data_IF_235833954385
#
_entry.id   IF_235833954385
#
_cell.length_a   1.000
_cell.length_b   1.000
_cell.length_c   1.000
_cell.angle_alpha   90.00
_cell.angle_beta   90.00
_cell.angle_gamma   90.00
#
_symmetry.space_group_name_H-M   'P 1'
#
loop_
_entity.id
_entity.type
_entity.pdbx_description
1 polymer ?
#
# COMPACT_ATOMS: atom_id res chain seq x y z
N UNK A 1 -4.72 -25.80 -11.71
CA UNK A 1 -5.75 -25.17 -12.70
C UNK A 1 -5.66 -23.75 -13.04
N UNK A 2 -5.58 -23.77 -14.61
CA UNK A 2 -5.39 -22.47 -15.37
C UNK A 2 -6.74 -21.94 -14.52
N UNK A 3 -6.72 -20.41 -13.43
CA UNK A 3 -8.36 -19.91 -13.95
C UNK A 3 -8.82 -19.20 -15.17
N UNK A 4 -10.00 -19.97 -15.27
CA UNK A 4 -10.67 -19.44 -16.41
C UNK A 4 -11.68 -17.36 -16.45
N UNK A 5 -10.84 -16.81 -16.71
CA UNK A 5 -11.25 -15.89 -17.29
C UNK A 5 -12.06 -15.46 -17.64
N UNK A 6 -13.27 -14.58 -18.01
CA UNK A 6 -13.84 -13.84 -18.41
C UNK A 6 -13.40 -12.12 -19.23
N UNK A 7 -14.11 -11.80 -20.24
CA UNK A 7 -14.36 -10.28 -20.36
C UNK A 7 -14.78 -9.53 -19.31
N UNK A 8 -13.70 -8.90 -18.58
CA UNK A 8 -13.95 -7.53 -17.84
C UNK A 8 -13.66 -8.13 -15.77
N UNK A 9 -13.10 -9.62 -16.57
CA UNK A 9 -12.11 -9.58 -15.28
C UNK A 9 -10.39 -9.50 -14.86
N UNK A 10 -10.26 -8.86 -13.95
CA UNK A 10 -8.66 -8.50 -13.72
C UNK A 10 -7.79 -9.20 -13.65
N UNK A 11 -6.88 -9.53 -14.25
CA UNK A 11 -6.05 -11.15 -13.69
C UNK A 11 -5.24 -10.37 -13.34
N UNK A 12 -4.98 -10.79 -11.43
CA UNK A 12 -4.31 -10.34 -10.43
C UNK A 12 -2.97 -10.87 -10.37
N UNK A 13 -2.10 -10.36 -10.00
CA UNK A 13 -0.93 -11.08 -9.80
C UNK A 13 0.36 -10.77 -8.31
N UNK A 14 0.35 -11.22 -6.95
CA UNK A 14 0.80 -10.25 -5.70
C UNK A 14 2.11 -11.07 -5.86
N UNK A 15 3.13 -10.19 -5.28
CA UNK A 15 4.30 -9.78 -4.89
C UNK A 15 4.44 -10.18 -3.30
N UNK A 16 4.93 -10.58 -2.20
CA UNK A 16 4.86 -11.14 -1.21
C UNK A 16 3.97 -11.44 -0.52
N UNK A 17 3.25 -12.29 -0.06
CA UNK A 17 2.11 -13.07 0.27
C UNK A 17 2.30 -12.52 1.60
N UNK A 18 2.21 -11.23 2.31
CA UNK A 18 2.36 -10.90 3.74
C UNK A 18 0.07 -10.89 4.23
N UNK A 19 0.50 -9.91 5.60
CA UNK A 19 -0.55 -9.27 6.32
C UNK A 19 -1.51 -8.46 4.96
N UNK A 20 -0.87 -7.70 4.14
CA UNK A 20 -1.89 -7.05 3.40
C UNK A 20 -2.54 -7.84 2.17
N UNK A 21 -1.33 -8.60 1.63
CA UNK A 21 -1.82 -9.74 1.20
C UNK A 21 -3.20 -10.40 1.30
N UNK A 22 -3.00 -10.55 2.76
CA UNK A 22 -4.65 -11.43 3.13
C UNK A 22 -5.24 -10.68 3.07
N UNK A 23 -5.07 -9.39 3.62
CA UNK A 23 -6.21 -8.45 3.77
C UNK A 23 -7.17 -8.41 2.26
N UNK A 24 -6.20 -7.87 1.68
CA UNK A 24 -6.74 -7.90 -0.11
C UNK A 24 -7.75 -9.32 -0.32
N UNK A 25 -6.93 -10.49 -0.46
CA UNK A 25 -7.45 -11.67 -0.65
C UNK A 25 -8.93 -11.72 -0.02
N UNK A 26 -9.04 -11.39 1.32
CA UNK A 26 -9.96 -11.65 2.45
C UNK A 26 -11.02 -10.54 1.99
N UNK A 27 -10.79 -9.30 1.35
CA UNK A 27 -11.68 -8.23 0.77
C UNK A 27 -12.42 -8.47 -0.32
N UNK A 28 -11.88 -9.18 -1.41
CA UNK A 28 -12.25 -9.17 -2.72
C UNK A 28 -13.43 -10.43 -2.53
N UNK A 29 -12.80 -11.58 -1.48
CA UNK A 29 -14.20 -12.66 -1.05
C UNK A 29 -14.85 -12.08 -0.64
N UNK A 30 -15.10 -11.29 0.77
CA UNK A 30 -16.11 -10.78 1.35
C UNK A 30 -16.97 -9.90 1.09
N UNK A 31 -16.64 -8.85 -0.13
CA UNK A 31 -17.77 -8.24 -0.69
C UNK A 31 -17.46 -8.49 -2.98
N UNK A 32 -17.62 -10.16 -2.90
CA UNK A 32 -17.49 -10.27 -4.35
C UNK A 32 -18.95 -10.71 -4.68
N UNK A 33 -20.07 -10.56 -3.47
CA UNK A 33 -21.79 -10.65 -3.81
C UNK A 33 -22.46 -9.54 -3.41
N UNK A 34 -21.47 -8.16 -3.14
CA UNK A 34 -21.89 -6.85 -2.85
C UNK A 34 -22.94 -6.49 -3.96
N UNK A 35 -23.93 -5.54 -3.53
CA UNK A 35 -24.84 -5.18 -4.42
C UNK A 35 -23.66 -3.82 -5.43
N UNK A 36 -24.35 -3.42 -7.07
CA UNK A 36 -23.13 -2.67 -7.65
C UNK A 36 -23.08 -1.01 -6.98
N UNK A 37 -24.40 -1.03 -6.33
CA UNK A 37 -24.98 0.26 -5.50
C UNK A 37 -24.21 0.44 -4.06
N UNK A 38 -23.60 -0.65 -3.55
CA UNK A 38 -23.68 -0.60 -2.26
C UNK A 38 -22.25 0.33 -1.91
N UNK A 39 -22.96 0.77 -0.46
CA UNK A 39 -21.85 1.84 0.59
C UNK A 39 -20.75 0.05 0.82
N UNK A 40 -19.26 0.47 0.43
CA UNK A 40 -18.51 -0.55 1.31
C UNK A 40 -17.91 0.61 1.91
N UNK A 41 -17.42 0.24 3.31
CA UNK A 41 -16.33 0.86 3.82
C UNK A 41 -15.31 0.73 3.45
N UNK A 42 -14.32 1.96 3.14
CA UNK A 42 -13.12 1.72 2.98
C UNK A 42 -12.53 1.69 1.11
N UNK A 43 -13.59 1.44 0.63
CA UNK A 43 -13.91 1.93 -1.24
C UNK A 43 -14.49 2.99 -1.76
N UNK A 44 -13.97 3.64 -2.46
CA UNK A 44 -14.72 4.60 -3.70
C UNK A 44 -15.73 4.26 -3.61
N UNK A 45 -16.04 2.98 -3.98
CA UNK A 45 -17.30 2.32 -5.25
C UNK A 45 -17.42 1.21 -5.52
N UNK A 46 -18.39 0.27 -4.96
CA UNK A 46 -18.30 -0.99 -5.35
C UNK A 46 -18.22 -1.71 -6.87
N UNK A 47 -18.40 -0.42 -7.90
CA UNK A 47 -18.21 -0.85 -9.26
C UNK A 47 -17.10 0.90 -9.43
N UNK A 48 -15.89 0.13 -10.06
CA UNK A 48 -15.06 1.56 -10.57
C UNK A 48 -14.84 1.32 -12.20
N UNK A 49 -14.82 2.01 -12.68
CA UNK A 49 -14.84 2.00 -14.76
C UNK A 49 -15.77 0.71 -15.10
N UNK A 50 -16.34 0.30 -14.59
CA UNK A 50 -17.29 -1.15 -14.94
C UNK A 50 -16.58 -2.40 -14.19
N UNK A 51 -15.28 -1.93 -13.23
CA UNK A 51 -15.10 -3.49 -12.32
C UNK A 51 -15.45 -3.49 -11.24
N UNK A 52 -16.10 -4.86 -11.45
CA UNK A 52 -16.83 -4.50 -9.49
C UNK A 52 -15.87 -5.96 -9.03
N UNK A 53 -15.40 -5.80 -7.77
CA UNK A 53 -14.86 -6.60 -6.56
C UNK A 53 -14.40 -7.52 -7.20
N UNK A 54 -15.90 -8.50 -7.46
CA UNK A 54 -15.28 -9.62 -7.90
C UNK A 54 -15.02 -9.46 -9.67
N UNK A 55 -14.61 -8.81 -10.11
CA UNK A 55 -14.14 -8.88 -11.18
C UNK A 55 -12.35 -9.22 -10.92
N UNK A 56 -11.56 -9.21 -9.63
CA UNK A 56 -10.90 -9.16 -9.36
C UNK A 56 -10.28 -10.62 -9.14
N UNK A 57 -9.32 -11.38 -10.05
CA UNK A 57 -9.19 -12.95 -10.38
C UNK A 57 -7.41 -12.91 -9.64
N UNK A 58 -6.97 -13.33 -8.76
CA UNK A 58 -5.86 -13.78 -8.02
C UNK A 58 -5.39 -14.68 -9.42
N UNK A 59 -4.58 -14.83 -10.13
CA UNK A 59 -3.67 -15.78 -10.80
C UNK A 59 -2.47 -16.19 -10.97
N UNK A 60 -1.41 -15.56 -9.31
CA UNK A 60 -0.28 -15.49 -9.71
C UNK A 60 0.23 -14.81 -8.21
N UNK A 61 0.79 -15.74 -7.58
CA UNK A 61 1.38 -15.42 -6.17
C UNK A 61 2.53 -15.61 -6.21
N UNK A 62 3.63 -14.83 -5.16
CA UNK A 62 5.03 -15.12 -5.19
C UNK A 62 5.43 -14.87 -4.23
N UNK A 63 6.46 -15.31 -3.52
CA UNK A 63 6.88 -15.28 -2.06
C UNK A 63 8.23 -16.06 -2.19
N UNK A 64 8.92 -15.34 -0.75
CA UNK A 64 10.02 -16.01 -0.87
C UNK A 64 10.72 -16.86 0.76
N UNK A 65 9.54 -17.06 1.47
CA UNK A 65 8.99 -17.81 2.73
C UNK A 65 8.96 -19.65 3.03
N UNK A 66 9.79 -20.11 3.09
CA UNK A 66 9.51 -21.48 2.89
C UNK A 66 8.35 -22.31 3.63
N UNK A 67 7.47 -21.36 4.19
CA UNK A 67 6.22 -21.90 4.71
C UNK A 67 4.97 -21.29 3.92
N UNK A 68 5.70 -20.51 2.78
CA UNK A 68 4.83 -20.07 1.97
C UNK A 68 4.95 -20.54 0.06
N UNK A 69 5.64 -20.66 0.28
CA UNK A 69 6.41 -21.41 -1.24
C UNK A 69 5.58 -22.45 -1.23
N UNK A 70 4.82 -23.22 -2.53
CA UNK A 70 4.15 -24.42 -2.80
C UNK A 70 3.26 -24.61 -2.03
N UNK A 71 2.51 -23.81 -1.35
CA UNK A 71 1.12 -23.25 -0.99
C UNK A 71 0.28 -23.23 -1.58
N UNK A 72 -0.97 -23.41 -1.94
CA UNK A 72 -2.43 -22.65 -2.10
C UNK A 72 -2.12 -21.03 -1.52
N UNK A 73 -2.59 -20.34 -2.52
CA UNK A 73 -2.76 -19.03 -2.10
C UNK A 73 -4.00 -18.88 -0.66
N UNK A 74 -4.64 -19.34 -0.50
CA UNK A 74 -5.87 -19.30 0.25
C UNK A 74 -5.16 -19.91 1.98
N UNK A 75 -4.50 -20.90 1.73
CA UNK A 75 -3.42 -21.15 2.79
C UNK A 75 -1.96 -20.29 3.38
N UNK A 76 -1.71 -19.58 2.26
CA UNK A 76 -0.19 -19.16 2.21
C UNK A 76 -0.80 -17.61 3.13
N UNK A 77 -1.64 -17.15 2.80
CA UNK A 77 -2.39 -16.02 3.67
C UNK A 77 -2.12 -16.16 4.74
N UNK A 78 -2.72 -17.43 5.66
CA UNK A 78 -3.16 -17.65 7.04
C UNK A 78 -1.45 -18.18 7.23
N UNK A 79 -0.01 -18.39 6.53
CA UNK A 79 1.02 -19.34 6.81
C UNK A 79 2.35 -18.29 7.15
N UNK A 80 3.30 -18.58 8.58
CA UNK A 80 4.40 -17.85 9.21
C UNK A 80 3.74 -17.22 9.89
N UNK A 81 4.57 -15.75 9.48
CA UNK A 81 4.03 -14.35 10.72
C UNK A 81 3.29 -13.54 10.09
N UNK A 82 1.74 -14.07 9.28
CA UNK A 82 0.81 -13.52 8.98
C UNK A 82 0.03 -13.46 10.21
N UNK A 83 -0.71 -12.39 10.56
CA UNK A 83 -1.07 -12.26 11.99
C UNK A 83 -2.60 -11.34 12.03
N UNK A 84 -3.07 -11.27 10.43
CA UNK A 84 -4.27 -9.94 10.41
C UNK A 84 -5.56 -10.69 11.13
N UNK A 85 -6.62 -9.41 10.97
CA UNK A 85 -7.70 -9.90 11.27
C UNK A 85 -8.20 -11.33 10.71
N UNK A 86 -9.38 -12.37 10.89
CA UNK A 86 -10.16 -12.72 10.02
C UNK A 86 -11.16 -12.09 9.91
N UNK A 87 -11.92 -11.86 8.80
CA UNK A 87 -13.28 -11.62 8.31
C UNK A 87 -14.01 -12.18 7.30
N UNK A 88 -13.24 -12.88 6.46
CA UNK A 88 -13.70 -13.94 5.29
C UNK A 88 -13.23 -15.03 5.70
N UNK A 89 -13.83 -16.01 5.07
CA UNK A 89 -13.41 -17.39 4.35
C UNK A 89 -13.13 -17.65 3.18
N UNK A 90 -11.54 -17.75 2.53
CA UNK A 90 -11.54 -17.48 1.64
C UNK A 90 -11.01 -19.33 0.96
N UNK A 91 -11.56 -19.69 -0.04
CA UNK A 91 -11.60 -21.61 -0.47
C UNK A 91 -10.50 -21.18 -1.13
N UNK A 92 -9.94 -22.28 -1.52
CA UNK A 92 -9.05 -22.69 -2.23
C UNK A 92 -9.36 -21.64 -3.56
N UNK A 93 -8.23 -21.38 -3.99
CA UNK A 93 -8.09 -20.65 -5.22
C UNK A 93 -7.00 -21.25 -6.51
N UNK A 94 -6.57 -22.29 -5.87
CA UNK A 94 -5.74 -23.15 -6.85
C UNK A 94 -4.44 -22.47 -7.80
N UNK A 95 -4.00 -21.58 -6.59
CA UNK A 95 -3.26 -20.28 -7.49
C UNK A 95 -2.09 -20.91 -5.94
N UNK A 96 -1.07 -21.32 -6.51
CA UNK A 96 0.20 -22.09 -5.99
C UNK A 96 1.16 -20.89 -5.55
N UNK A 97 1.58 -20.40 -4.35
CA UNK A 97 2.55 -19.77 -4.35
C UNK A 97 4.33 -19.82 -4.96
N UNK A 98 4.54 -19.34 -5.59
CA UNK A 98 5.56 -20.05 -6.56
C UNK A 98 7.25 -18.96 -5.88
N UNK A 99 8.31 -19.52 -5.87
CA UNK A 99 9.17 -18.63 -5.38
C UNK A 99 9.68 -17.75 -6.44
N UNK A 100 9.61 -16.47 -5.76
CA UNK A 100 10.22 -15.26 -6.39
C UNK A 100 11.75 -15.12 -5.93
N UNK A 101 11.90 -13.80 -6.92
CA UNK A 101 13.72 -13.54 -6.35
C UNK A 101 13.80 -12.78 -5.39
N UNK A 102 14.68 -13.06 -4.45
CA UNK A 102 14.81 -12.37 -2.84
C UNK A 102 15.47 -11.16 -3.32
N UNK A 103 16.72 -10.79 -3.59
CA UNK A 103 16.92 -9.61 -3.75
C UNK A 103 17.70 -9.26 -2.17
N UNK A 104 17.43 -7.88 -1.81
CA UNK A 104 17.24 -7.49 -0.80
C UNK A 104 15.68 -7.27 0.04
N UNK A 105 14.75 -8.23 -0.57
CA UNK A 105 13.85 -8.40 0.01
C UNK A 105 13.87 -8.92 1.77
N UNK A 106 14.66 -9.31 2.34
CA UNK A 106 14.84 -9.94 3.31
C UNK A 106 15.69 -9.16 4.46
N UNK A 107 15.43 -7.98 5.18
CA UNK A 107 16.29 -7.66 6.38
C UNK A 107 16.90 -8.64 7.33
N UNK A 108 17.53 -7.45 8.39
CA UNK A 108 18.19 -8.52 9.22
C UNK A 108 17.04 -9.37 10.12
N UNK A 109 16.37 -9.07 10.53
CA UNK A 109 14.87 -9.39 11.83
C UNK A 109 13.99 -10.10 10.67
N UNK A 110 13.87 -10.56 9.00
CA UNK A 110 13.22 -11.49 8.43
C UNK A 110 14.03 -12.28 8.77
N UNK A 111 15.21 -12.57 8.16
CA UNK A 111 16.26 -13.81 8.28
C UNK A 111 15.82 -14.18 9.50
N UNK A 112 16.19 -13.71 10.69
CA UNK A 112 16.10 -14.24 11.73
C UNK A 112 14.83 -14.82 12.59
N UNK A 113 13.77 -14.25 11.51
CA UNK A 113 12.38 -15.00 11.96
C UNK A 113 12.04 -16.33 10.86
N UNK A 114 12.14 -16.25 9.53
CA UNK A 114 11.31 -16.68 8.25
C UNK A 114 12.74 -17.81 7.95
N UNK A 115 12.49 -18.94 7.22
CA UNK A 115 13.55 -19.51 6.51
C UNK A 115 13.19 -19.27 5.36
N UNK A 116 14.39 -18.88 4.29
CA UNK A 116 14.00 -18.58 3.22
C UNK A 116 13.83 -20.04 2.14
N UNK A 117 13.05 -20.02 1.51
CA UNK A 117 12.80 -21.53 1.03
C UNK A 117 13.91 -21.97 -0.25
N UNK A 118 14.16 -23.03 0.06
CA UNK A 118 15.65 -23.27 -0.90
C UNK A 118 15.36 -23.81 -2.48
N UNK A 119 13.94 -23.65 -3.19
CA UNK A 119 13.34 -23.96 -4.22
C UNK A 119 13.91 -23.07 -5.38
N UNK A 120 14.58 -23.14 -6.47
CA UNK A 120 14.87 -22.18 -7.05
C UNK A 120 13.93 -21.13 -7.66
N UNK A 121 13.89 -19.98 -7.57
CA UNK A 121 13.15 -18.56 -8.27
C UNK A 121 13.04 -18.92 -9.57
N UNK A 122 11.34 -18.81 -10.10
CA UNK A 122 10.62 -18.82 -11.33
C UNK A 122 11.03 -18.10 -12.00
N UNK A 123 11.06 -18.29 -13.49
CA UNK A 123 11.34 -16.84 -14.54
C UNK A 123 9.66 -16.28 -14.14
N UNK A 124 10.44 -15.17 -13.52
CA UNK A 124 9.03 -13.89 -13.19
C UNK A 124 8.30 -13.37 -14.62
N UNK A 125 8.99 -13.39 -15.71
CA UNK A 125 8.09 -12.98 -16.72
C UNK A 125 7.60 -13.86 -17.56
N UNK A 126 8.11 -15.28 -17.84
CA UNK A 126 7.23 -15.81 -18.28
C UNK A 126 6.38 -16.27 -17.41
N UNK A 127 6.21 -16.50 -16.58
CA UNK A 127 5.22 -16.72 -15.46
C UNK A 127 3.87 -15.84 -15.72
N UNK A 128 4.43 -14.07 -15.76
CA UNK A 128 3.29 -13.04 -16.14
C UNK A 128 2.94 -13.17 -17.19
N UNK A 129 3.78 -13.52 -18.55
CA UNK A 129 2.88 -13.95 -19.80
C UNK A 129 1.68 -14.85 -19.81
N UNK A 130 2.33 -16.49 -19.37
CA UNK A 130 1.90 -17.61 -19.37
C UNK A 130 0.46 -17.28 -18.70
N UNK A 131 0.49 -16.74 -17.39
CA UNK A 131 -1.09 -16.33 -16.56
C UNK A 131 -1.47 -15.05 -17.27
N UNK A 132 -0.77 -14.50 -18.39
CA UNK A 132 -1.89 -13.39 -18.69
C UNK A 132 -1.57 -12.44 -17.80
N UNK A 133 -1.11 -11.78 -16.65
CA UNK A 133 -1.32 -11.10 -15.74
C UNK A 133 -1.63 -9.76 -16.43
N UNK A 134 -2.79 -9.18 -15.82
CA UNK A 134 -2.92 -7.78 -15.84
C UNK A 134 -2.17 -6.63 -14.92
N UNK A 135 -2.35 -7.17 -13.81
CA UNK A 135 -1.88 -5.94 -13.07
C UNK A 135 -1.05 -6.82 -11.92
N UNK A 136 0.02 -5.98 -11.66
CA UNK A 136 1.49 -6.85 -10.55
C UNK A 136 1.11 -6.07 -9.51
N UNK A 137 0.71 -6.54 -8.23
CA UNK A 137 0.54 -5.84 -6.80
C UNK A 137 1.76 -6.18 -6.14
N UNK A 138 2.58 -5.08 -5.77
CA UNK A 138 4.24 -5.14 -5.00
C UNK A 138 4.15 -4.77 -3.68
N UNK A 139 3.95 -6.04 -2.26
CA UNK A 139 3.84 -5.71 -0.88
C UNK A 139 4.74 -6.64 -0.70
N UNK A 140 6.07 -5.92 -0.99
CA UNK A 140 7.52 -6.29 -0.35
C UNK A 140 8.02 -5.53 0.77
N UNK A 141 8.38 -5.67 2.16
CA UNK A 141 9.28 -5.54 2.91
C UNK A 141 9.50 -3.73 3.09
N UNK A 142 9.61 -2.91 3.63
CA UNK A 142 10.14 -1.50 3.57
C UNK A 142 12.01 -1.86 3.52
N UNK A 143 12.38 -0.82 2.45
CA UNK A 143 13.89 -1.13 2.65
C UNK A 143 14.40 -2.61 1.24
N UNK A 144 13.08 -2.70 0.31
CA UNK A 144 13.61 -3.82 -0.87
C UNK A 144 13.48 -3.36 -1.99
N UNK A 145 14.75 -2.19 -2.12
CA UNK A 145 15.08 -0.96 -3.56
C UNK A 145 15.09 -2.06 -4.46
N UNK A 146 16.11 -2.92 -4.61
CA UNK A 146 16.46 -3.75 -5.53
C UNK A 146 15.42 -5.01 -5.75
N UNK A 147 14.81 -5.78 -5.09
CA UNK A 147 13.97 -6.26 -5.63
C UNK A 147 12.46 -6.03 -6.18
N UNK A 148 12.12 -4.18 -5.39
CA UNK A 148 11.28 -3.56 -6.05
C UNK A 148 11.31 -3.44 -7.43
N UNK A 149 12.41 -2.37 -7.56
CA UNK A 149 12.81 -2.26 -8.92
C UNK A 149 13.27 -3.51 -10.02
N UNK A 150 13.36 -4.57 -9.61
CA UNK A 150 13.39 -6.23 -10.30
C UNK A 150 12.09 -6.13 -10.57
N UNK A 151 11.05 -6.26 -9.74
CA UNK A 151 9.66 -6.53 -9.79
C UNK A 151 9.28 -5.72 -10.62
N UNK A 152 9.17 -3.97 -10.69
CA UNK A 152 9.11 -3.66 -11.88
C UNK A 152 9.33 -3.16 -13.15
N UNK A 153 10.35 -3.87 -13.13
CA UNK A 153 10.88 -4.06 -14.72
C UNK A 153 10.70 -5.28 -15.11
N UNK A 154 10.20 -6.69 -14.45
CA UNK A 154 9.36 -7.77 -14.87
C UNK A 154 8.21 -7.19 -15.24
N UNK A 155 7.49 -6.45 -14.67
CA UNK A 155 6.36 -5.94 -15.06
C UNK A 155 6.02 -5.17 -16.63
N UNK A 156 6.89 -4.82 -16.82
CA UNK A 156 7.44 -3.77 -17.93
C UNK A 156 7.72 -5.06 -18.99
N UNK A 157 8.41 -6.01 -18.81
CA UNK A 157 8.82 -7.02 -19.63
C UNK A 157 7.77 -7.96 -19.67
N UNK A 158 6.56 -8.19 -19.37
CA UNK A 158 5.55 -8.83 -19.19
C UNK A 158 4.62 -8.08 -20.03
N UNK A 159 4.31 -6.84 -19.65
CA UNK A 159 3.35 -6.20 -20.27
C UNK A 159 2.09 -5.70 -19.38
N UNK A 160 2.24 -6.00 -18.51
CA UNK A 160 1.87 -5.91 -16.88
C UNK A 160 1.17 -4.16 -16.57
N UNK A 161 0.33 -4.09 -15.64
CA UNK A 161 0.53 -2.82 -15.02
C UNK A 161 1.03 -2.96 -13.54
N UNK A 162 1.32 -2.16 -12.73
CA UNK A 162 2.13 -1.97 -12.05
C UNK A 162 1.67 -1.20 -10.51
N UNK A 163 1.10 -1.95 -9.59
CA UNK A 163 0.96 -1.49 -8.30
C UNK A 163 1.64 -1.39 -7.11
N UNK A 164 2.44 0.05 -6.81
CA UNK A 164 3.72 0.04 -5.91
C UNK A 164 3.13 0.46 -4.73
N UNK A 165 2.84 -0.85 -3.27
CA UNK A 165 2.30 0.03 -1.77
C UNK A 165 3.16 0.06 -1.32
N UNK A 166 4.62 -0.07 -1.29
CA UNK A 166 5.93 0.50 -0.64
C UNK A 166 6.60 1.38 -0.65
N UNK A 167 7.03 2.43 -0.12
CA UNK A 167 7.79 3.69 0.10
C UNK A 167 9.36 3.37 -0.74
N UNK A 168 9.15 2.92 -1.89
CA UNK A 168 10.38 2.66 -2.85
C UNK A 168 9.99 3.40 -3.72
N UNK A 169 10.60 4.69 -4.32
CA UNK A 169 10.21 5.02 -6.20
C UNK A 169 10.49 4.72 -6.82
N UNK A 170 9.24 4.36 -7.24
CA UNK A 170 8.96 3.64 -8.62
C UNK A 170 7.91 4.56 -9.82
N UNK A 171 7.15 5.12 -9.03
CA UNK A 171 6.21 5.67 -10.06
C UNK A 171 7.36 7.46 -9.56
N UNK A 172 7.21 7.51 -8.71
CA UNK A 172 7.69 8.78 -8.38
C UNK A 172 9.28 9.31 -9.06
N UNK A 173 9.76 8.35 -9.44
CA UNK A 173 11.30 8.43 -10.01
C UNK A 173 11.19 8.68 -11.28
N UNK A 174 11.37 10.02 -12.02
CA UNK A 174 11.28 9.87 -13.41
C UNK A 174 12.29 9.22 -14.50
N UNK A 175 13.11 8.15 -13.59
CA UNK A 175 13.36 7.35 -14.78
C UNK A 175 12.76 6.37 -14.72
N UNK A 176 11.91 5.99 -14.00
CA UNK A 176 11.01 4.50 -14.16
C UNK A 176 9.73 5.32 -14.53
N UNK A 177 8.96 6.40 -14.37
CA UNK A 177 7.79 6.48 -14.74
C UNK A 177 8.35 6.13 -16.10
N UNK A 178 9.37 7.01 -16.88
CA UNK A 178 9.43 6.81 -17.94
C UNK A 178 9.73 5.92 -18.91
N UNK A 179 10.52 4.82 -18.26
CA UNK A 179 10.25 3.31 -18.34
C UNK A 179 8.78 2.64 -18.31
N UNK A 180 7.99 3.25 -17.63
CA UNK A 180 6.62 2.92 -17.51
C UNK A 180 5.74 3.40 -18.65
N UNK A 181 6.06 4.70 -19.12
CA UNK A 181 5.49 5.65 -20.34
C UNK A 181 5.74 5.38 -21.54
N UNK A 182 6.87 5.03 -21.81
CA UNK A 182 7.80 4.35 -23.05
C UNK A 182 7.34 2.76 -23.47
N UNK A 183 6.99 2.25 -22.10
CA UNK A 183 6.37 0.63 -22.80
C UNK A 183 4.75 0.96 -22.60
N UNK A 184 4.21 2.23 -22.34
CA UNK A 184 2.51 2.26 -22.91
C UNK A 184 1.75 1.70 -21.93
N UNK A 185 2.67 1.06 -20.21
CA UNK A 185 2.25 0.65 -19.11
C UNK A 185 1.88 1.37 -18.32
N UNK A 186 0.70 1.46 -17.35
CA UNK A 186 0.43 2.04 -16.14
C UNK A 186 1.18 1.95 -15.15
N UNK A 187 1.40 2.58 -13.80
CA UNK A 187 1.93 2.65 -12.83
C UNK A 187 0.79 3.17 -11.92
N UNK A 188 0.69 2.28 -10.59
CA UNK A 188 0.11 3.53 -9.45
C UNK A 188 1.35 3.17 -8.48
N UNK A 189 1.71 4.55 -8.09
CA UNK A 189 2.66 4.57 -6.98
C UNK A 189 3.08 5.70 -6.36
N UNK A 190 3.41 6.22 -5.48
CA UNK A 190 4.25 5.10 -4.45
C UNK A 190 3.81 5.57 -2.87
N UNK A 191 4.04 3.92 -2.12
CA UNK A 191 3.76 3.92 -0.81
C UNK A 191 2.07 4.19 -0.21
N UNK A 192 1.44 2.80 -0.70
CA UNK A 192 -0.04 3.07 -0.57
C UNK A 192 -0.99 4.00 0.94
N UNK A 193 -1.30 4.74 0.67
CA UNK A 193 -2.22 5.00 2.31
C UNK A 193 -3.21 4.34 2.53
N UNK A 194 -3.46 4.54 4.46
CA UNK A 194 -4.54 4.12 4.69
C UNK A 194 -5.62 4.64 4.85
N UNK A 195 -6.84 4.16 4.71
CA UNK A 195 -8.01 5.03 4.91
C UNK A 195 -8.17 5.86 6.15
N UNK A 196 -7.62 5.53 7.52
CA UNK A 196 -7.58 6.27 8.53
C UNK A 196 -6.26 5.98 9.32
N UNK A 197 -4.88 6.43 9.07
CA UNK A 197 -3.85 6.46 9.59
C UNK A 197 -3.27 7.47 10.92
N UNK A 198 -2.58 7.31 11.41
CA UNK A 198 -1.76 8.38 12.44
C UNK A 198 -1.74 9.58 11.38
N UNK A 199 -1.10 9.15 10.89
CA UNK A 199 -0.24 10.37 9.56
C UNK A 199 -1.53 11.36 9.44
N UNK A 200 -2.70 10.55 8.32
CA UNK A 200 -3.48 12.17 8.21
C UNK A 200 -4.20 12.42 9.20
N UNK A 201 -4.71 11.75 10.76
CA UNK A 201 -5.04 11.70 11.72
C UNK A 201 -4.66 13.12 12.42
N UNK A 202 -3.46 13.10 12.24
CA UNK A 202 -1.95 14.05 12.69
C UNK A 202 -2.16 15.08 11.99
N UNK A 203 -1.90 14.93 10.66
CA UNK A 203 -2.42 15.79 9.65
C UNK A 203 -3.70 16.83 9.72
N UNK A 204 -4.64 16.36 9.82
CA UNK A 204 -6.05 16.88 9.97
C UNK A 204 -5.85 18.01 11.43
N UNK A 205 -5.12 17.31 12.42
CA UNK A 205 -5.42 18.04 13.67
C UNK A 205 -4.28 19.01 13.77
N UNK A 206 -2.96 18.96 13.80
CA UNK A 206 -2.11 20.58 13.12
C UNK A 206 -2.25 20.84 12.12
N UNK A 207 -3.14 20.62 10.82
CA UNK A 207 -3.93 21.80 9.99
C UNK A 207 -5.35 22.16 11.16
N UNK A 208 -5.98 21.85 11.78
CA UNK A 208 -7.25 22.54 12.42
C UNK A 208 -5.97 23.67 13.73
N UNK A 209 -4.96 23.25 14.23
CA UNK A 209 -4.09 24.17 15.03
C UNK A 209 -4.04 25.50 14.44
N UNK A 210 -3.65 25.31 13.31
CA UNK A 210 -2.79 26.52 12.34
C UNK A 210 -4.41 27.46 11.75
N UNK A 211 -5.14 26.48 11.62
CA UNK A 211 -6.74 27.08 10.93
C UNK A 211 -7.47 28.32 12.29
N UNK A 212 -7.58 27.85 13.14
CA UNK A 212 -8.16 28.36 14.72
C UNK A 212 -7.11 29.24 15.37
N UNK A 213 -5.70 29.84 14.44
CA UNK A 213 -4.92 29.97 14.96
C UNK A 213 -3.92 30.32 16.02
N UNK A 214 -4.01 28.41 16.67
CA UNK A 214 -3.43 27.97 17.87
C UNK A 214 -2.21 27.54 17.33
N UNK A 215 -1.14 28.34 17.94
CA UNK A 215 0.48 28.15 17.68
C UNK A 215 1.11 26.84 18.03
N UNK A 216 1.02 25.13 17.08
CA UNK A 216 1.57 24.47 17.40
C UNK A 216 3.37 24.79 18.04
N UNK A 217 3.66 24.55 19.17
CA UNK A 217 5.08 24.26 19.61
C UNK A 217 5.34 23.17 19.41
N UNK A 218 4.83 22.35 19.60
CA UNK A 218 5.82 20.87 19.46
C UNK A 218 4.87 19.55 19.31
N UNK A 219 4.73 18.39 19.04
CA UNK A 219 4.45 16.96 18.56
C UNK A 219 5.43 15.76 18.16
N UNK A 220 5.13 14.77 19.01
CA UNK A 220 5.06 13.70 19.07
C UNK A 220 3.96 12.46 18.57
N UNK A 221 4.27 12.02 17.55
CA UNK A 221 3.72 10.35 16.99
C UNK A 221 4.42 9.42 17.30
N UNK A 222 3.78 8.45 17.99
CA UNK A 222 4.70 6.96 18.51
C UNK A 222 3.67 6.24 18.14
N UNK A 223 4.13 5.36 17.07
CA UNK A 223 3.56 3.95 16.36
C UNK A 223 3.88 2.75 17.11
N UNK A 224 3.26 1.96 17.66
CA UNK A 224 3.60 0.57 18.42
C UNK A 224 2.89 -0.91 17.12
N UNK A 225 3.37 -1.71 17.19
CA UNK A 225 2.91 -3.00 15.83
C UNK A 225 2.83 -3.99 16.57
N UNK A 226 2.35 -4.90 16.33
CA UNK A 226 3.01 -6.71 15.74
C UNK A 226 3.27 -7.12 15.17
N UNK A 227 3.11 -6.69 13.83
CA UNK A 227 3.48 -7.44 12.35
C UNK A 227 4.48 -7.29 12.01
N UNK A 228 5.05 -8.06 11.11
CA UNK A 228 6.57 -8.29 10.20
C UNK A 228 6.64 -6.70 9.61
N UNK A 229 6.13 -6.02 9.57
CA UNK A 229 6.37 -5.33 8.90
C UNK A 229 6.97 -3.89 9.90
N UNK A 230 5.87 -3.80 11.36
CA UNK A 230 6.83 -3.28 12.42
C UNK A 230 7.83 -3.66 12.98
N UNK A 231 8.45 -4.88 13.07
CA UNK A 231 9.75 -5.57 13.33
C UNK A 231 10.70 -5.47 12.47
N UNK A 232 10.41 -5.20 10.84
CA UNK A 232 11.28 -4.92 9.82
C UNK A 232 11.82 -3.53 10.26
N UNK A 233 10.91 -2.60 10.53
CA UNK A 233 11.01 -1.59 11.03
C UNK A 233 11.64 -0.88 11.90
N UNK A 234 11.81 -1.99 13.31
CA UNK A 234 13.22 -1.83 14.40
C UNK A 234 14.15 -1.26 13.77
N UNK A 235 14.93 -1.67 12.22
CA UNK A 235 15.78 -1.67 11.54
C UNK A 235 16.10 -0.34 11.21
N UNK A 236 16.44 0.23 11.54
CA UNK A 236 17.06 1.92 11.52
C UNK A 236 17.50 2.45 10.03
N UNK A 237 18.42 1.64 9.52
CA UNK A 237 19.04 1.55 8.62
C UNK A 237 18.10 1.73 7.52
N UNK A 238 17.15 0.81 7.41
CA UNK A 238 15.81 0.59 6.43
C UNK A 238 14.57 2.02 6.42
N UNK A 239 14.82 2.92 7.19
CA UNK A 239 13.60 4.03 7.75
C UNK A 239 14.02 5.12 7.22
N UNK A 240 15.09 5.66 6.89
CA UNK A 240 15.49 7.08 6.35
C UNK A 240 14.10 7.81 6.15
N UNK A 241 13.93 7.10 4.41
CA UNK A 241 13.00 8.11 3.68
C UNK A 241 11.68 8.03 4.23
N UNK A 242 11.46 7.05 4.88
CA UNK A 242 10.14 6.41 5.89
C UNK A 242 9.77 8.17 7.05
N UNK A 243 11.07 8.13 7.67
CA UNK A 243 10.91 9.20 8.95
C UNK A 243 10.84 10.05 7.94
N UNK A 244 11.49 10.98 7.34
CA UNK A 244 11.76 11.96 6.45
C UNK A 244 10.15 12.02 5.69
N UNK A 245 9.33 11.19 4.95
CA UNK A 245 8.22 11.78 3.99
C UNK A 245 7.14 11.49 5.78
N UNK A 246 7.21 11.26 6.51
CA UNK A 246 6.20 11.34 7.58
C UNK A 246 6.17 12.48 8.29
N UNK A 247 7.35 13.00 8.41
CA UNK A 247 7.39 14.57 9.26
C UNK A 247 7.07 15.32 8.59
N UNK A 248 7.64 15.71 6.84
CA UNK A 248 6.95 16.24 5.77
C UNK A 248 5.67 16.64 5.89
N UNK A 249 5.13 15.32 5.77
CA UNK A 249 3.50 15.41 5.60
C UNK A 249 2.45 16.09 6.78
N UNK A 250 3.69 16.11 8.16
CA UNK A 250 2.76 16.65 8.84
C UNK A 250 3.23 18.35 8.94
N UNK A 251 4.56 19.38 9.09
CA UNK A 251 5.02 20.02 9.29
C UNK A 251 4.83 20.78 7.86
N UNK A 252 4.22 20.20 7.03
CA UNK A 252 3.46 20.83 5.63
C UNK A 252 2.59 21.96 5.76
N UNK A 253 1.55 21.25 6.90
CA UNK A 253 0.53 21.80 7.27
C UNK A 253 0.45 23.67 8.03
N UNK A 254 1.90 23.74 8.70
CA UNK A 254 2.20 24.48 9.25
C UNK A 254 2.80 25.71 8.51
N UNK A 255 2.57 27.08 8.59
CA UNK A 255 3.01 27.93 7.92
C UNK A 255 4.11 28.60 8.91
N UNK A 256 5.18 27.81 9.80
CA UNK A 256 6.22 28.35 10.41
C UNK A 256 6.49 26.73 10.66
N UNK A 257 8.17 26.54 11.20
CA UNK A 257 9.16 25.38 11.24
C UNK A 257 8.85 25.56 12.90
N UNK A 258 8.83 24.71 12.89
CA UNK A 258 8.66 23.66 14.17
C UNK A 258 9.74 23.68 15.17
N UNK A 259 10.60 23.89 14.07
CA UNK A 259 12.46 22.98 14.62
C UNK A 259 12.46 21.77 15.00
N UNK A 260 13.57 20.71 14.48
CA UNK A 260 13.92 19.45 14.65
C UNK A 260 13.81 18.57 15.85
N UNK A 261 14.39 19.46 16.53
CA UNK A 261 14.56 18.84 17.96
C UNK A 261 12.34 18.92 18.80
N UNK A 262 11.81 19.57 18.33
CA UNK A 262 10.41 19.58 18.50
C UNK A 262 9.27 18.56 18.12
N UNK A 263 9.69 17.88 16.88
CA UNK A 263 9.15 16.79 16.36
C UNK A 263 9.54 15.61 16.26
N UNK A 264 8.91 15.03 16.73
CA UNK A 264 9.09 13.11 16.76
C UNK A 264 7.99 12.64 16.38
N UNK A 265 8.38 11.88 14.77
CA UNK A 265 7.53 11.00 14.32
C UNK A 265 8.16 9.67 13.27
N UNK A 266 7.73 8.29 13.79
CA UNK A 266 8.10 7.42 14.07
C UNK A 266 7.98 6.15 14.42
N UNK A 267 8.18 4.71 13.63
CA UNK A 267 7.86 3.67 14.18
C UNK A 267 8.46 3.81 15.85
N UNK A 268 8.11 3.24 17.05
CA UNK A 268 8.57 3.51 18.05
C UNK A 268 8.81 1.88 18.84
N UNK A 269 8.01 1.11 18.96
CA UNK A 269 8.18 -0.50 18.90
C UNK A 269 7.68 -1.49 18.29
N UNK A 270 8.64 -2.45 18.71
CA UNK A 270 7.49 -3.70 18.31
C UNK A 270 6.77 -4.40 19.56
N UNK A 271 5.42 -4.72 19.54
CA UNK A 271 4.63 -5.21 20.09
C UNK A 271 3.71 -6.62 20.16
N UNK A 272 4.38 -7.61 20.09
CA UNK A 272 4.20 -9.03 19.79
C UNK A 272 2.26 -8.97 19.54
N UNK A 273 2.21 -9.10 20.61
CA UNK A 273 0.55 -9.85 20.88
C UNK A 273 -0.57 -8.50 20.17
N UNK A 274 -0.13 -7.42 20.00
CA UNK A 274 -0.79 -6.52 19.01
C UNK A 274 -1.04 -7.36 17.72
N UNK A 275 -0.34 -8.09 17.33
CA UNK A 275 -0.41 -9.08 15.48
C UNK A 275 -0.24 -8.09 14.85
N UNK A 276 -1.33 -7.76 13.89
CA UNK A 276 -1.46 -6.87 12.67
C UNK A 276 -2.36 -5.27 13.16
N UNK A 277 -2.41 -5.42 14.64
CA UNK A 277 -3.17 -4.45 14.55
C UNK A 277 -1.57 -3.05 15.22
N UNK A 278 -2.37 -1.69 15.04
CA UNK A 278 -1.46 -0.77 15.35
C UNK A 278 -1.89 0.44 16.14
N UNK A 279 -1.49 0.66 17.03
CA UNK A 279 -1.44 1.89 17.93
C UNK A 279 -0.54 3.10 17.55
N UNK A 280 -1.56 4.45 17.50
CA UNK A 280 -0.86 5.36 17.56
C UNK A 280 -0.96 6.41 18.73
N UNK A 281 0.04 6.95 19.35
CA UNK A 281 -0.41 8.12 20.39
C UNK A 281 0.35 9.39 20.36
N UNK A 282 -0.47 10.30 20.08
CA UNK A 282 0.17 11.17 19.09
C UNK A 282 -0.16 12.43 20.46
N UNK A 283 0.47 13.04 20.05
CA UNK A 283 0.29 14.80 21.06
C UNK A 283 1.29 15.76 20.59
N UNK A 284 -0.03 16.97 20.26
CA UNK A 284 -0.01 18.05 20.03
C UNK A 284 0.05 18.98 21.52
N UNK A 285 1.13 19.90 21.57
CA UNK A 285 0.95 21.34 22.33
C UNK A 285 1.40 22.33 21.70
N UNK A 286 0.71 23.49 21.96
CA UNK A 286 0.92 25.14 21.44
C UNK A 286 -0.13 25.72 22.47
N UNK A 287 -0.23 27.42 21.56
CA UNK A 287 -0.35 28.11 22.86
C UNK A 287 -1.76 28.90 21.97
N UNK A 288 -2.99 29.04 22.53
CA UNK A 288 -4.12 30.20 22.20
C UNK A 288 -3.83 31.16 22.60
N UNK A 289 -5.30 32.03 22.27
CA UNK A 289 -4.82 33.51 23.24
C UNK A 289 -4.47 34.10 24.32
N UNK A 290 -3.54 34.50 24.20
CA UNK A 290 -2.95 35.18 25.62
C UNK A 290 -1.53 33.73 25.63
N UNK A 291 -1.06 33.23 25.00
CA UNK A 291 -0.11 32.69 25.32
C UNK A 291 -0.58 31.58 25.89
N UNK A 292 -2.21 31.03 26.21
CA UNK A 292 -1.78 29.91 27.46
C UNK A 292 -2.08 28.92 26.46
N UNK A 293 -1.36 28.01 27.65
CA UNK A 293 -1.11 26.24 26.94
C UNK A 293 -2.50 25.77 26.21
N UNK A 294 -2.27 25.06 25.40
CA UNK A 294 -3.15 23.82 24.44
C UNK A 294 -3.01 22.88 23.85
N UNK A 295 -3.03 21.27 24.82
CA UNK A 295 -2.66 20.52 24.42
C UNK A 295 -3.91 19.26 24.04
N UNK A 296 -3.16 18.67 23.14
CA UNK A 296 -4.30 17.78 22.44
C UNK A 296 -3.23 16.19 22.67
N UNK A 297 -3.90 15.14 23.01
CA UNK A 297 -3.31 13.92 23.17
C UNK A 297 -4.33 13.01 22.60
N UNK A 298 -4.61 12.02 21.53
CA UNK A 298 -5.15 11.21 21.28
C UNK A 298 -4.40 9.95 21.21
N UNK A 299 -5.02 8.68 21.06
CA UNK A 299 -4.84 7.26 20.68
C UNK A 299 -5.55 6.74 19.36
N UNK A 300 -4.49 6.59 18.18
CA UNK A 300 -5.77 5.51 17.65
C UNK A 300 -5.12 3.95 17.45
N UNK A 301 -6.53 3.34 17.46
CA UNK A 301 -6.14 2.20 17.18
C UNK A 301 -7.05 1.35 15.86
N UNK A 302 -5.91 0.90 15.08
CA UNK A 302 -6.28 0.14 13.89
C UNK A 302 -5.51 -1.19 13.67
N UNK A 303 -6.48 -1.98 12.69
CA UNK A 303 -6.23 -3.00 11.66
C UNK A 303 -4.84 -2.45 10.98
N UNK A 304 -3.64 -2.65 10.75
CA UNK A 304 -2.58 -2.00 9.66
C UNK A 304 -3.24 -2.25 8.43
N UNK A 305 -3.13 -3.77 8.03
CA UNK A 305 -3.48 -4.15 6.82
C UNK A 305 -4.63 -4.05 6.40
N UNK A 306 -5.91 -4.66 6.90
CA UNK A 306 -7.37 -3.91 6.64
C UNK A 306 -7.79 -2.61 5.98
N UNK A 307 -6.70 -1.65 6.90
CA UNK A 307 -7.12 -0.19 6.40
C UNK A 307 -6.28 0.65 5.45
N UNK A 308 -5.09 -0.43 4.48
CA UNK A 308 -5.30 -0.39 2.92
C UNK A 308 -5.89 -1.06 2.21
N UNK A 309 -6.27 -2.33 2.27
CA UNK A 309 -6.95 -3.26 1.80
C UNK A 309 -7.90 -2.50 0.54
N UNK A 310 -9.18 -1.54 1.13
CA UNK A 310 -9.71 -0.62 -0.22
C UNK A 310 -9.25 -0.17 -0.95
N UNK A 311 -8.00 0.42 -0.13
CA UNK A 311 -7.40 1.19 -1.18
C UNK A 311 -6.68 0.70 -2.39
N UNK A 312 -5.87 -0.88 -2.16
CA UNK A 312 -5.15 -1.02 -3.24
C UNK A 312 -6.79 -1.80 -4.45
N UNK A 313 -7.74 -2.03 -3.76
CA UNK A 313 -8.99 -2.66 -4.49
C UNK A 313 -9.30 -1.55 -5.40
N UNK A 314 -8.88 -0.07 -4.88
CA UNK A 314 -9.44 1.03 -5.92
C UNK A 314 -8.28 1.21 -7.25
N UNK A 315 -7.35 1.41 -6.19
CA UNK A 315 -5.70 1.74 -7.23
C UNK A 315 -5.57 0.26 -8.19
N UNK A 316 -5.96 -1.17 -7.97
CA UNK A 316 -5.99 -1.83 -8.69
C UNK A 316 -6.27 -1.67 -10.03
N UNK A 317 -8.11 -1.61 -9.80
CA UNK A 317 -9.51 -0.78 -10.67
C UNK A 317 -8.82 0.31 -11.20
N UNK A 318 -8.05 1.08 -11.11
CA UNK A 318 -7.89 2.01 -11.82
C UNK A 318 -6.62 2.01 -12.59
N UNK A 319 -5.70 1.49 -12.37
CA UNK A 319 -4.91 0.36 -12.97
C UNK A 319 -5.05 -0.71 -14.17
N UNK A 320 -6.31 -1.40 -14.07
CA UNK A 320 -6.87 -1.94 -15.43
C UNK A 320 -7.26 -0.88 -16.29
N UNK A 321 -7.88 0.10 -15.71
CA UNK A 321 -8.85 1.23 -16.99
C UNK A 321 -7.63 2.00 -17.24
N UNK A 322 -6.51 2.16 -16.85
CA UNK A 322 -5.27 2.87 -17.31
C UNK A 322 -5.00 2.07 -18.38
N UNK A 323 -5.01 0.48 -19.02
CA UNK A 323 -4.45 -0.80 -19.60
C UNK A 323 -5.48 -0.55 -20.42
N UNK A 324 -6.21 -0.47 -20.11
CA UNK A 324 -7.74 -0.82 -21.44
C UNK A 324 -7.65 0.67 -22.48
N UNK A 325 -7.39 1.82 -21.51
CA UNK A 325 -7.45 2.77 -22.70
C UNK A 325 -5.87 3.72 -22.64
N UNK A 326 -4.49 1.88 -22.73
CA UNK A 326 -3.21 2.55 -23.24
C UNK A 326 -2.50 3.42 -22.75
N UNK A 327 -2.81 3.74 -21.39
CA UNK A 327 -2.29 5.02 -21.16
C UNK A 327 -1.05 4.25 -20.11
N UNK A 328 0.35 4.96 -21.05
CA UNK A 328 1.42 4.47 -20.29
C UNK A 328 1.97 5.50 -18.80
N UNK A 329 3.17 5.04 -18.39
CA UNK A 329 3.45 6.40 -16.95
C UNK A 329 2.45 5.89 -15.58
N UNK A 330 2.88 6.84 -14.95
CA UNK A 330 2.37 7.28 -13.53
C UNK A 330 0.75 7.57 -14.18
N UNK A 331 0.00 7.29 -13.59
CA UNK A 331 -1.70 7.80 -13.08
C UNK A 331 -1.31 8.59 -12.50
N UNK A 332 -1.46 10.07 -12.71
CA UNK A 332 -0.74 11.25 -11.83
C UNK A 332 -2.19 11.74 -10.78
N UNK A 333 -3.41 11.02 -11.12
CA UNK A 333 -4.80 11.45 -10.79
C UNK A 333 -4.97 10.35 -9.25
N UNK A 334 -5.00 9.05 -9.90
CA UNK A 334 -5.16 7.84 -8.69
C UNK A 334 -4.05 7.87 -7.96
N UNK A 335 -2.84 7.77 -8.38
CA UNK A 335 -1.32 7.83 -7.48
C UNK A 335 -1.42 8.77 -6.47
N UNK A 336 -1.57 9.89 -6.88
CA UNK A 336 -2.18 11.48 -5.92
C UNK A 336 -3.21 11.06 -4.39
N UNK A 337 -4.28 10.08 -5.02
CA UNK A 337 -5.57 9.93 -4.42
C UNK A 337 -4.99 8.99 -3.30
N UNK A 338 -4.23 7.36 -4.35
CA UNK A 338 -4.03 6.28 -2.93
C UNK A 338 -2.92 5.94 -2.28
N UNK A 339 -2.02 7.28 -2.77
CA UNK A 339 -0.41 6.71 -2.29
C UNK A 339 0.16 8.50 -1.59
N UNK A 340 1.15 7.32 -0.52
CA UNK A 340 1.72 9.14 0.00
C UNK A 340 2.85 9.84 -0.36
N UNK A 341 3.17 9.07 -1.30
CA UNK A 341 4.77 9.65 -2.80
C UNK A 341 4.39 9.38 -3.80
N UNK A 342 2.76 10.12 -4.20
CA UNK A 342 2.83 10.85 -5.75
C UNK A 342 3.89 10.91 -6.34
N UNK A 343 3.83 11.07 -8.11
CA UNK A 343 4.55 12.15 -8.87
C UNK A 343 4.52 14.10 -8.51
N UNK A 344 3.02 13.94 -8.32
CA UNK A 344 2.37 15.11 -8.05
C UNK A 344 1.51 15.10 -7.10
N UNK A 345 1.84 15.75 -5.96
CA UNK A 345 0.94 16.25 -4.78
C UNK A 345 -0.49 16.61 -5.08
N UNK A 346 -1.15 16.58 -4.86
CA UNK A 346 -2.36 17.63 -4.54
C UNK A 346 -3.19 17.36 -3.23
N UNK A 347 -4.09 18.66 -2.72
CA UNK A 347 -4.79 18.28 -1.79
C UNK A 347 -5.79 17.26 -1.81
N UNK A 348 -6.09 16.49 -0.69
CA UNK A 348 -6.63 14.84 -0.93
C UNK A 348 -8.47 15.01 -1.22
N UNK A 349 -9.19 16.15 -0.83
CA UNK A 349 -10.20 16.56 -1.99
C UNK A 349 -10.02 16.52 -3.97
N UNK A 350 -8.84 17.71 -4.13
CA UNK A 350 -8.83 17.82 -5.25
C UNK A 350 -7.94 16.52 -5.66
N UNK A 351 -7.07 15.70 -5.24
CA UNK A 351 -7.24 13.88 -5.52
C UNK A 351 -8.00 13.29 -5.71
N UNK A 352 -9.25 13.53 -4.81
CA UNK A 352 -10.77 12.82 -4.80
C UNK A 352 -11.38 13.12 -6.00
N UNK A 353 -11.48 14.34 -6.21
CA UNK A 353 -12.11 14.76 -7.56
C UNK A 353 -11.92 14.44 -9.03
N UNK A 354 -9.86 14.02 -8.72
CA UNK A 354 -9.18 14.51 -10.50
C UNK A 354 -9.10 12.70 -10.43
N UNK A 355 -9.37 11.70 -9.03
CA UNK A 355 -9.81 10.46 -9.63
C UNK A 355 -11.09 9.89 -9.75
N UNK A 356 -12.29 10.65 -9.59
CA UNK A 356 -13.88 10.34 -10.73
C UNK A 356 -13.66 10.77 -11.76
N UNK A 357 -12.73 11.63 -11.69
CA UNK A 357 -12.74 12.38 -13.49
C UNK A 357 -12.27 11.71 -14.44
N UNK A 358 -10.77 10.87 -14.15
CA UNK A 358 -10.28 9.89 -14.40
C UNK A 358 -11.01 8.74 -14.66
N UNK A 359 -11.82 8.21 -13.70
CA UNK A 359 -12.24 6.85 -13.48
C UNK A 359 -13.61 6.76 -14.85
N UNK A 360 -14.02 8.15 -14.70
CA UNK A 360 -15.52 8.80 -15.75
C UNK A 360 -15.03 8.81 -17.01
N UNK A 361 -13.78 8.85 -17.07
CA UNK A 361 -13.28 9.26 -18.32
C UNK A 361 -12.97 10.91 -18.97
N UNK A 362 -12.83 12.05 -18.09
CA UNK A 362 -13.02 12.94 -18.15
C UNK A 362 -11.63 13.42 -18.19
N UNK A 363 -10.70 13.02 -17.57
CA UNK A 363 -9.23 12.89 -17.63
C UNK A 363 -8.23 11.92 -18.28
N UNK A 364 -7.51 12.16 -18.46
CA UNK A 364 -6.57 11.04 -19.16
C UNK A 364 -5.53 10.26 -18.48
N UNK A 365 -5.10 10.79 -17.07
CA UNK A 365 -4.23 10.64 -16.17
C UNK A 365 -4.07 10.92 -14.53
#
# INVERSE_FOLDING_TARGET
MNITTGKGDIRVAIIGVGNCANSLVQGVEYYKDAALDQEIPGLMHAVVGGYHISSIKFVAAFDVDAKKVGLDLADAIWASENNTIKFSNVAKTGVTVMRGVTNDGLGKYYKETITESDAPAVDMVKVLKDEAVDVLICYLPVGSEVAAKFYAQCAIDAGCAFVNALPVFIASDPVWEKKFADAGLPIVGDDIKSQVGATITHRIMAKLFQDRGVHLDRTYQLNVGGNMDFKNMLERDRLESKKISKTNSVTSQLNHDLGEKNVHIGPSDYIPWLDDRKWAYVRLEGRAFGDVPLNLEYKLEVWDSPNSAGVIIDALRCAQIGLDRKIGGALLSPSSYFMKTPPTQYTDEAAHQKTEDFISGKLDR
#
